data_IF_713244179283
#
_entry.id   IF_713244179283
#
_cell.length_a   1.000
_cell.length_b   1.000
_cell.length_c   1.000
_cell.angle_alpha   90.00
_cell.angle_beta   90.00
_cell.angle_gamma   90.00
#
_symmetry.space_group_name_H-M   'P 1'
#
loop_
_entity.id
_entity.type
_entity.pdbx_description
1 polymer ?
#
# COMPACT_ATOMS: atom_id res chain seq x y z
N UNK A 1 -40.50 -20.57 4.23
CA UNK A 1 -40.80 -19.58 3.23
C UNK A 1 -41.13 -18.79 3.71
N UNK A 2 -40.81 -17.38 4.45
CA UNK A 2 -40.76 -16.13 4.61
C UNK A 2 -40.17 -15.02 4.10
N UNK A 3 -41.38 -14.49 3.54
CA UNK A 3 -40.53 -13.22 2.28
C UNK A 3 -40.34 -12.02 3.38
N UNK A 4 -39.19 -11.49 2.49
CA UNK A 4 -38.26 -10.61 3.29
C UNK A 4 -39.07 -9.57 2.54
N UNK A 5 -39.44 -7.83 3.80
CA UNK A 5 -39.99 -6.72 3.50
C UNK A 5 -38.85 -5.76 2.12
N UNK A 6 -39.27 -5.74 0.95
CA UNK A 6 -38.83 -4.86 0.47
C UNK A 6 -38.71 -3.15 0.75
N UNK A 7 -37.89 -2.50 1.47
CA UNK A 7 -37.14 -1.53 1.87
C UNK A 7 -36.81 -0.41 0.02
N UNK A 8 -37.95 0.44 0.62
CA UNK A 8 -37.91 1.31 -0.87
C UNK A 8 -37.07 2.51 -0.25
N UNK A 9 -36.23 2.85 -0.61
CA UNK A 9 -34.95 3.74 0.18
C UNK A 9 -35.27 4.82 -1.09
N UNK A 10 -35.93 5.89 -0.68
CA UNK A 10 -36.17 7.30 -1.32
C UNK A 10 -34.78 7.55 -1.30
N UNK A 11 -33.96 8.16 -2.15
CA UNK A 11 -32.38 8.62 -2.24
C UNK A 11 -32.93 10.86 -1.39
N UNK A 12 -32.95 10.68 -0.19
CA UNK A 12 -32.94 12.25 -0.37
C UNK A 12 -31.29 12.98 0.10
N UNK A 13 -31.10 14.32 -0.73
CA UNK A 13 -29.99 15.21 -1.23
C UNK A 13 -29.86 15.15 0.52
N UNK A 14 -28.63 15.21 0.58
CA UNK A 14 -27.84 15.98 1.54
C UNK A 14 -28.12 15.37 3.28
N UNK A 15 -26.36 15.44 3.70
CA UNK A 15 -26.27 15.61 5.24
C UNK A 15 -25.75 14.50 5.34
N UNK A 16 -24.37 14.35 6.18
CA UNK A 16 -23.58 14.20 7.06
C UNK A 16 -24.01 12.19 7.61
N UNK A 17 -23.30 11.14 7.21
CA UNK A 17 -22.78 10.02 7.93
C UNK A 17 -22.56 10.56 9.14
N UNK A 18 -23.06 10.17 10.48
CA UNK A 18 -22.70 9.52 11.74
C UNK A 18 -22.71 8.72 12.12
N UNK A 19 -22.01 7.54 11.92
CA UNK A 19 -22.01 6.30 12.83
C UNK A 19 -21.78 6.44 14.15
N UNK A 20 -22.77 5.94 14.80
CA UNK A 20 -22.93 5.78 16.04
C UNK A 20 -23.50 3.65 16.03
N UNK A 21 -21.88 3.19 16.63
CA UNK A 21 -21.83 2.04 17.34
C UNK A 21 -22.10 1.53 18.49
N UNK A 22 -23.46 1.05 18.79
CA UNK A 22 -23.69 0.43 20.16
C UNK A 22 -24.88 -0.74 19.99
N UNK A 23 -24.01 -1.70 20.45
CA UNK A 23 -24.93 -3.11 20.55
C UNK A 23 -24.00 -4.22 20.06
N UNK A 24 -23.94 -5.63 20.77
CA UNK A 24 -23.32 -6.82 20.42
C UNK A 24 -24.81 -8.00 20.32
N UNK A 25 -24.55 -8.21 19.39
CA UNK A 25 -25.29 -9.91 19.40
C UNK A 25 -26.22 -9.80 18.54
N UNK A 26 -26.49 -10.45 16.92
CA UNK A 26 -27.35 -11.59 16.27
C UNK A 26 -26.63 -11.30 15.06
N UNK A 27 -25.76 -12.42 14.52
CA UNK A 27 -25.21 -12.94 13.44
C UNK A 27 -26.26 -13.39 12.46
N UNK A 28 -27.04 -12.33 11.41
CA UNK A 28 -27.64 -12.73 10.78
C UNK A 28 -26.65 -12.65 9.22
N UNK A 29 -26.66 -13.22 8.35
CA UNK A 29 -26.19 -13.71 6.96
C UNK A 29 -26.82 -13.48 6.17
N UNK A 30 -26.69 -11.71 5.54
CA UNK A 30 -27.16 -11.39 4.39
C UNK A 30 -26.01 -11.22 3.59
N UNK A 31 -26.07 -12.32 2.14
CA UNK A 31 -25.20 -11.96 1.18
C UNK A 31 -25.79 -10.79 0.62
N UNK A 32 -24.92 -9.89 0.36
CA UNK A 32 -24.65 -8.91 -0.40
C UNK A 32 -24.59 -9.27 -1.62
N UNK A 33 -25.16 -9.91 -2.40
CA UNK A 33 -24.77 -10.00 -4.40
C UNK A 33 -25.42 -8.83 -4.60
N UNK A 34 -23.85 -7.81 -4.79
CA UNK A 34 -24.16 -6.50 -5.30
C UNK A 34 -22.62 -6.61 -5.67
N UNK A 35 -22.87 -6.85 -7.41
CA UNK A 35 -21.94 -6.57 -8.46
C UNK A 35 -21.39 -5.66 -8.37
N UNK A 36 -19.79 -5.33 -7.66
CA UNK A 36 -19.46 -4.20 -7.86
C UNK A 36 -18.81 -3.97 -9.40
N UNK A 37 -19.37 -3.35 -10.04
CA UNK A 37 -19.23 -2.70 -11.21
C UNK A 37 -17.84 -1.97 -10.75
N UNK A 38 -16.82 -2.50 -11.20
CA UNK A 38 -15.22 -1.47 -11.48
C UNK A 38 -16.25 -0.48 -12.00
N UNK A 39 -16.54 0.63 -11.60
CA UNK A 39 -16.19 1.94 -11.95
C UNK A 39 -14.58 2.48 -11.82
N UNK A 40 -14.08 2.25 -13.60
CA UNK A 40 -13.26 3.01 -14.38
C UNK A 40 -13.62 4.44 -13.64
N UNK A 41 -12.58 5.16 -13.14
CA UNK A 41 -12.84 6.97 -12.75
C UNK A 41 -13.01 7.43 -14.47
N UNK A 42 -14.20 7.58 -14.53
CA UNK A 42 -14.53 8.59 -15.85
C UNK A 42 -13.70 9.49 -15.57
N UNK A 43 -13.54 9.27 -16.92
CA UNK A 43 -11.60 10.57 -17.08
C UNK A 43 -12.49 12.28 -17.40
N UNK A 44 -12.06 12.79 -16.62
CA UNK A 44 -12.20 13.93 -17.05
C UNK A 44 -12.52 14.53 -18.00
N UNK A 45 -13.72 15.02 -18.92
CA UNK A 45 -13.52 15.71 -19.60
C UNK A 45 -12.43 16.96 -20.56
N UNK A 46 -11.65 16.39 -21.84
CA UNK A 46 -10.40 17.04 -22.11
C UNK A 46 -10.24 18.66 -21.96
N UNK A 47 -11.66 19.10 -22.47
CA UNK A 47 -12.17 20.50 -22.35
C UNK A 47 -12.26 21.13 -20.51
N UNK A 48 -12.92 20.03 -19.60
CA UNK A 48 -12.72 20.56 -18.80
C UNK A 48 -11.32 20.83 -18.08
N UNK A 49 -10.68 19.73 -18.36
CA UNK A 49 -8.94 19.91 -17.43
C UNK A 49 -8.64 20.78 -18.57
N UNK A 50 -8.31 21.04 -19.76
CA UNK A 50 -7.62 22.02 -20.41
C UNK A 50 -8.30 23.74 -19.66
N UNK A 51 -9.45 23.62 -19.19
CA UNK A 51 -9.99 25.05 -18.45
C UNK A 51 -9.29 25.18 -17.51
N UNK A 52 -8.98 23.52 -16.44
CA UNK A 52 -8.97 23.80 -15.12
C UNK A 52 -7.20 24.27 -14.86
N UNK A 53 -7.00 23.74 -15.67
CA UNK A 53 -5.21 23.50 -16.16
C UNK A 53 -4.95 25.48 -16.34
N UNK A 54 -5.67 25.91 -17.73
CA UNK A 54 -5.60 27.74 -17.57
C UNK A 54 -5.91 27.96 -16.58
N UNK A 55 -6.94 27.99 -15.85
CA UNK A 55 -7.06 28.35 -14.38
C UNK A 55 -5.89 28.67 -13.55
N UNK A 56 -5.44 26.93 -13.25
CA UNK A 56 -4.46 27.00 -12.93
C UNK A 56 -3.45 27.76 -13.21
N UNK A 57 -2.74 28.48 -14.57
CA UNK A 57 -1.27 28.88 -15.29
C UNK A 57 -1.70 30.63 -14.15
N UNK A 58 -3.46 31.25 -14.44
CA UNK A 58 -3.60 32.19 -14.29
C UNK A 58 -3.38 32.68 -12.57
N UNK A 59 -4.06 31.76 -11.38
CA UNK A 59 -3.26 31.39 -10.51
C UNK A 59 -1.75 31.46 -10.25
N UNK A 60 -1.22 31.09 -10.84
CA UNK A 60 0.44 31.22 -10.91
C UNK A 60 1.03 32.20 -11.74
N UNK A 61 0.68 32.42 -12.02
CA UNK A 61 1.28 34.09 -12.89
C UNK A 61 0.84 34.95 -12.55
N UNK A 62 -0.38 35.01 -11.67
CA UNK A 62 -1.24 36.33 -10.91
C UNK A 62 -1.94 36.09 -9.62
N UNK A 63 -0.91 35.66 -8.47
CA UNK A 63 -1.11 35.02 -7.38
C UNK A 63 -1.55 36.15 -6.75
N UNK A 64 -1.28 37.45 -7.18
CA UNK A 64 -1.83 38.55 -6.14
C UNK A 64 -3.49 39.26 -6.06
N UNK A 65 -3.79 38.32 -7.39
CA UNK A 65 -5.26 38.55 -8.27
C UNK A 65 -6.60 37.92 -7.52
N UNK A 66 -5.46 36.38 -8.07
CA UNK A 66 -6.25 35.19 -7.73
C UNK A 66 -6.22 34.32 -6.46
N UNK A 67 -7.28 33.58 -5.77
CA UNK A 67 -6.89 33.67 -4.67
C UNK A 67 -6.71 31.60 -5.04
N UNK A 68 -7.35 31.01 -6.35
CA UNK A 68 -6.83 29.65 -6.48
C UNK A 68 -8.37 29.21 -7.62
N UNK A 69 -8.15 27.61 -8.09
CA UNK A 69 -9.05 27.54 -9.06
C UNK A 69 -9.49 26.05 -8.48
N UNK A 70 -10.71 26.01 -8.89
CA UNK A 70 -10.99 24.79 -7.55
C UNK A 70 -12.23 23.65 -8.69
N UNK A 71 -11.59 22.61 -8.46
CA UNK A 71 -12.62 22.28 -10.25
C UNK A 71 -13.65 21.53 -9.10
N UNK A 72 -15.05 21.68 -9.54
CA UNK A 72 -16.32 21.13 -9.27
C UNK A 72 -16.92 19.53 -9.65
N UNK A 73 -17.87 18.84 -9.22
CA UNK A 73 -18.60 17.77 -9.38
C UNK A 73 -19.49 18.37 -10.67
N UNK A 74 -19.38 17.41 -11.57
CA UNK A 74 -19.71 17.81 -12.53
C UNK A 74 -18.99 18.55 -13.81
N UNK A 75 -17.58 18.90 -13.09
CA UNK A 75 -17.00 19.64 -14.44
C UNK A 75 -16.92 20.86 -14.60
N UNK A 76 -16.84 21.83 -13.62
CA UNK A 76 -17.63 23.32 -13.49
C UNK A 76 -15.79 23.67 -12.59
N UNK A 77 -15.45 24.66 -13.60
CA UNK A 77 -14.18 25.15 -12.96
C UNK A 77 -14.99 26.22 -12.01
N UNK A 78 -14.08 26.81 -10.59
CA UNK A 78 -14.49 27.53 -9.90
C UNK A 78 -13.15 28.70 -9.93
N UNK A 79 -12.78 29.60 -10.42
CA UNK A 79 -11.71 30.72 -9.90
C UNK A 79 -12.00 31.26 -9.15
N UNK A 80 -11.52 31.57 -7.73
CA UNK A 80 -11.52 32.77 -7.18
C UNK A 80 -10.77 33.83 -6.82
N UNK A 81 -11.27 34.96 -6.54
CA UNK A 81 -10.81 36.02 -7.67
C UNK A 81 -11.01 37.62 -6.01
N UNK A 82 -9.75 37.74 -6.11
CA UNK A 82 -9.73 38.99 -4.73
C UNK A 82 -10.66 40.04 -4.80
N UNK A 83 -11.33 40.77 -4.23
CA UNK A 83 -12.31 41.27 -3.75
C UNK A 83 -11.80 42.92 -3.86
N UNK A 84 -12.57 44.04 -4.85
CA UNK A 84 -11.63 45.40 -4.65
C UNK A 84 -11.67 45.98 -6.05
N UNK A 85 -11.22 47.12 -6.48
CA UNK A 85 -11.79 48.46 -7.42
C UNK A 85 -11.21 47.56 -8.58
N UNK A 86 -9.74 46.11 -8.94
CA UNK A 86 -9.87 45.61 -9.75
C UNK A 86 -10.74 44.40 -10.28
N UNK A 87 -11.05 43.80 -9.51
CA UNK A 87 -12.40 42.59 -9.92
C UNK A 87 -12.95 42.44 -11.39
N UNK A 88 -13.59 43.11 -11.61
CA UNK A 88 -13.79 43.29 -13.22
C UNK A 88 -13.05 42.90 -14.02
N UNK A 89 -11.97 43.73 -14.07
CA UNK A 89 -10.70 43.75 -15.02
C UNK A 89 -10.24 42.45 -14.81
N UNK A 90 -9.75 41.79 -13.56
CA UNK A 90 -9.24 40.45 -13.41
C UNK A 90 -10.20 39.59 -14.08
N UNK A 91 -11.96 39.53 -13.53
CA UNK A 91 -12.79 38.51 -14.25
C UNK A 91 -13.25 38.94 -15.87
N UNK A 92 -12.72 39.65 -16.53
CA UNK A 92 -12.81 39.94 -18.05
C UNK A 92 -11.27 39.29 -18.44
N UNK A 93 -9.92 39.59 -17.73
CA UNK A 93 -9.04 39.06 -18.04
C UNK A 93 -8.92 37.34 -18.13
N UNK A 94 -9.67 37.01 -16.96
CA UNK A 94 -9.52 35.21 -16.86
C UNK A 94 -10.42 34.64 -18.03
N UNK A 95 -11.25 35.07 -17.98
CA UNK A 95 -12.79 34.70 -19.15
C UNK A 95 -11.79 35.13 -20.67
N UNK A 96 -11.07 35.99 -21.13
CA UNK A 96 -10.15 36.23 -22.43
C UNK A 96 -9.36 35.12 -22.20
N UNK A 97 -8.65 34.52 -20.94
CA UNK A 97 -7.38 33.78 -21.24
C UNK A 97 -7.74 32.25 -21.10
N UNK A 98 -9.05 31.96 -20.34
CA UNK A 98 -9.71 30.69 -20.07
C UNK A 98 -10.64 29.87 -20.73
N UNK A 99 -11.87 31.32 -21.14
CA UNK A 99 -12.80 30.67 -21.91
C UNK A 99 -14.28 30.93 -20.97
N UNK A 100 -15.58 30.78 -21.68
CA UNK A 100 -16.70 31.42 -21.25
C UNK A 100 -17.34 30.28 -19.81
N UNK A 101 -16.36 29.18 -19.63
CA UNK A 101 -17.32 27.98 -18.78
C UNK A 101 -16.65 28.33 -17.15
N UNK A 102 -16.24 29.51 -17.22
CA UNK A 102 -15.53 29.86 -15.51
C UNK A 102 -16.20 30.13 -14.40
N UNK A 103 -16.78 29.83 -13.73
CA UNK A 103 -17.55 30.57 -12.75
C UNK A 103 -16.46 31.20 -11.59
N UNK A 104 -17.08 32.26 -10.97
CA UNK A 104 -15.72 33.12 -10.06
C UNK A 104 -16.91 33.22 -8.98
N UNK A 105 -16.30 33.10 -7.68
CA UNK A 105 -16.11 33.42 -6.12
C UNK A 105 -15.24 34.50 -5.73
N UNK A 106 -15.64 35.54 -5.16
CA UNK A 106 -15.23 36.71 -4.87
C UNK A 106 -14.59 36.03 -3.35
N UNK A 107 -13.27 36.02 -2.86
CA UNK A 107 -12.31 36.43 -1.71
C UNK A 107 -11.66 37.47 -1.24
N UNK A 108 -11.25 36.93 -0.06
CA UNK A 108 -10.70 38.58 0.68
C UNK A 108 -9.11 38.16 0.32
N UNK A 109 -8.79 36.79 0.57
CA UNK A 109 -7.43 36.70 0.46
C UNK A 109 -6.88 36.17 -0.50
N UNK A 110 -5.42 36.66 -1.17
CA UNK A 110 -5.11 36.24 -2.74
C UNK A 110 -4.28 34.64 -2.49
N UNK A 111 -3.96 34.37 -3.68
CA UNK A 111 -2.98 32.73 -3.99
C UNK A 111 -1.64 32.76 -3.11
N UNK A 112 -0.91 34.00 -2.84
CA UNK A 112 0.44 34.29 -2.44
C UNK A 112 0.02 34.30 -0.85
N UNK A 113 -0.99 35.47 -0.67
CA UNK A 113 -1.30 34.95 1.19
C UNK A 113 -1.58 34.00 1.76
N UNK A 114 -2.36 33.02 1.31
CA UNK A 114 -2.81 32.16 1.39
C UNK A 114 -1.50 30.81 1.56
N UNK A 115 -0.85 30.92 0.44
CA UNK A 115 0.35 30.51 0.37
C UNK A 115 1.52 30.43 1.28
N UNK A 116 1.38 31.77 1.57
CA UNK A 116 2.58 32.01 2.54
C UNK A 116 2.53 31.96 3.83
N UNK A 117 1.25 31.72 4.42
CA UNK A 117 0.47 31.70 5.41
C UNK A 117 0.40 29.69 6.01
N UNK A 118 0.28 29.02 4.44
CA UNK A 118 0.86 27.59 4.55
C UNK A 118 2.07 27.15 4.90
N UNK A 119 3.14 28.10 4.50
CA UNK A 119 4.36 28.23 4.47
C UNK A 119 4.54 28.05 5.91
N UNK A 120 4.61 29.38 6.36
CA UNK A 120 5.09 29.66 7.86
C UNK A 120 4.40 28.75 8.60
N UNK A 121 3.11 28.28 8.55
CA UNK A 121 2.54 26.91 9.41
C UNK A 121 3.57 25.97 9.29
N UNK A 122 3.82 25.45 8.01
CA UNK A 122 4.51 24.00 7.60
C UNK A 122 5.64 23.94 8.40
N UNK A 123 6.88 25.20 8.00
CA UNK A 123 7.54 25.42 8.97
C UNK A 123 7.67 25.23 10.34
N UNK A 124 6.43 25.50 11.02
CA UNK A 124 6.45 25.42 12.69
C UNK A 124 6.04 24.05 12.72
N UNK A 125 5.23 23.43 12.16
CA UNK A 125 4.99 21.62 12.27
C UNK A 125 6.04 20.84 12.09
N UNK A 126 7.10 20.80 10.78
CA UNK A 126 7.85 20.27 10.52
C UNK A 126 9.30 20.25 11.54
N UNK A 127 9.24 21.69 12.13
CA UNK A 127 10.57 21.31 12.82
C UNK A 127 9.52 21.19 14.85
N UNK A 128 8.10 20.52 14.36
CA UNK A 128 7.38 20.31 16.01
C UNK A 128 7.73 21.81 16.75
N UNK A 129 7.74 22.97 16.76
CA UNK A 129 7.12 24.12 17.15
C UNK A 129 5.67 24.49 17.36
N UNK A 130 4.84 23.33 16.68
CA UNK A 130 3.53 23.56 17.06
C UNK A 130 2.79 21.95 17.29
N UNK A 131 2.66 22.02 19.34
CA UNK A 131 1.83 21.03 19.02
C UNK A 131 0.93 20.69 18.80
N UNK A 132 0.72 19.53 18.94
CA UNK A 132 -1.34 19.02 17.72
C UNK A 132 -1.43 19.33 16.39
N UNK A 133 -0.54 20.27 15.80
CA UNK A 133 -0.77 20.36 14.80
C UNK A 133 -0.19 19.29 13.83
N UNK A 134 -1.10 18.68 12.48
CA UNK A 134 -0.87 17.19 11.93
C UNK A 134 -0.24 17.96 10.49
N UNK A 135 -1.04 18.64 10.06
CA UNK A 135 -0.89 19.40 8.74
C UNK A 135 -1.42 20.51 8.54
N UNK A 136 -1.24 20.97 7.01
CA UNK A 136 -2.16 21.93 6.64
C UNK A 136 -2.72 22.18 4.76
N UNK A 137 -3.81 22.71 4.38
CA UNK A 137 -4.13 22.14 3.49
C UNK A 137 -4.64 23.68 2.86
N UNK A 138 -4.51 24.23 1.84
CA UNK A 138 -5.16 25.67 0.96
C UNK A 138 -6.71 25.20 0.37
N UNK A 139 -7.58 25.76 1.11
CA UNK A 139 -9.05 25.85 0.39
C UNK A 139 -9.11 26.61 -0.57
N UNK A 140 -9.40 27.39 -1.34
CA UNK A 140 -9.22 28.56 -1.82
C UNK A 140 -10.70 29.37 -2.16
N UNK A 141 -11.56 28.22 -2.28
CA UNK A 141 -12.94 28.57 -2.49
C UNK A 141 -13.66 28.83 -0.61
N UNK A 142 -12.83 28.35 0.57
CA UNK A 142 -13.48 28.48 1.73
C UNK A 142 -12.54 29.86 1.92
N UNK A 143 -11.92 30.26 1.36
CA UNK A 143 -10.52 31.48 1.51
C UNK A 143 -9.43 31.35 2.80
N UNK A 144 -9.29 29.82 3.13
CA UNK A 144 -8.24 29.47 4.05
C UNK A 144 -7.36 28.65 3.94
N UNK A 145 -6.60 29.05 4.99
CA UNK A 145 -5.45 27.52 4.62
C UNK A 145 -6.24 26.80 6.23
N UNK A 146 -6.22 25.33 6.05
CA UNK A 146 -6.99 24.71 7.43
C UNK A 146 -5.85 23.92 7.64
N UNK A 147 -5.39 23.84 8.94
CA UNK A 147 -4.61 23.02 10.10
C UNK A 147 -5.29 21.85 10.27
N UNK A 148 -4.99 20.84 10.05
CA UNK A 148 -5.24 19.74 10.63
C UNK A 148 -4.64 19.60 12.27
N UNK A 149 -5.56 18.97 12.61
CA UNK A 149 -4.94 19.48 14.50
C UNK A 149 -5.98 17.51 15.29
N UNK A 150 -4.98 16.70 16.20
CA UNK A 150 -5.57 16.26 17.00
C UNK A 150 -6.31 16.43 18.19
N UNK A 151 -6.05 17.70 18.53
CA UNK A 151 -6.71 18.57 19.62
C UNK A 151 -6.77 19.92 19.14
N UNK A 152 -7.89 20.26 18.09
CA UNK A 152 -8.19 21.65 17.79
C UNK A 152 -8.50 23.04 18.73
N UNK A 153 -8.72 22.31 19.98
CA UNK A 153 -9.26 23.19 21.19
C UNK A 153 -7.76 24.04 22.03
N UNK A 154 -6.99 23.50 21.70
CA UNK A 154 -5.71 23.62 22.13
C UNK A 154 -4.51 24.49 21.24
N UNK A 155 -4.89 24.40 19.85
CA UNK A 155 -4.34 25.33 19.07
C UNK A 155 -4.35 26.08 18.35
N UNK A 156 -6.48 26.28 18.03
CA UNK A 156 -7.55 27.23 17.09
C UNK A 156 -7.34 28.54 17.72
N UNK A 157 -6.88 29.07 19.10
CA UNK A 157 -6.75 30.56 19.76
C UNK A 157 -5.87 31.23 19.26
N UNK A 158 -4.82 30.35 19.87
CA UNK A 158 -3.53 30.55 18.92
C UNK A 158 -3.67 31.60 17.42
N UNK A 159 -3.97 30.17 17.02
CA UNK A 159 -3.74 30.59 15.75
C UNK A 159 -4.92 31.85 14.99
N UNK A 160 -6.32 31.48 15.49
CA UNK A 160 -6.49 32.67 15.23
C UNK A 160 -6.68 33.92 15.48
N UNK A 161 -5.91 34.17 16.59
CA UNK A 161 -5.09 35.38 16.87
C UNK A 161 -3.95 36.15 16.29
N UNK A 162 -2.88 34.71 15.66
CA UNK A 162 -1.65 35.07 14.98
C UNK A 162 -2.40 35.71 12.92
N UNK A 163 -3.12 34.77 12.83
CA UNK A 163 -3.77 34.41 11.57
C UNK A 163 -4.97 35.39 11.01
N UNK A 164 -5.87 35.85 12.09
CA UNK A 164 -7.27 35.89 12.11
C UNK A 164 -8.04 34.83 11.18
N UNK A 165 -9.19 35.46 10.48
CA UNK A 165 -10.02 34.57 9.13
C UNK A 165 -9.18 34.12 8.21
N UNK A 166 -7.82 33.93 8.05
CA UNK A 166 -7.17 33.17 6.76
C UNK A 166 -6.54 31.89 7.49
N UNK A 167 -6.76 31.36 8.81
CA UNK A 167 -6.26 30.02 9.43
C UNK A 167 -7.89 29.20 10.07
N UNK A 168 -8.31 28.22 9.88
CA UNK A 168 -9.41 27.48 10.18
C UNK A 168 -8.46 25.97 10.70
N UNK A 169 -8.91 25.68 11.81
CA UNK A 169 -8.48 24.56 12.70
C UNK A 169 -9.80 23.27 12.52
N UNK A 170 -9.20 21.99 12.16
CA UNK A 170 -9.80 20.91 11.52
C UNK A 170 -9.65 19.62 12.55
N UNK A 171 -10.47 19.22 12.98
CA UNK A 171 -10.06 17.87 13.94
C UNK A 171 -9.65 16.67 12.76
N UNK A 172 -8.36 16.19 13.07
CA UNK A 172 -8.28 15.13 12.30
C UNK A 172 -7.15 13.98 12.60
N UNK A 173 -7.05 13.36 11.98
CA UNK A 173 -5.74 12.23 12.72
C UNK A 173 -4.64 12.44 12.32
N UNK A 174 -3.64 11.38 13.09
CA UNK A 174 -2.36 11.63 12.48
C UNK A 174 -1.83 10.42 11.61
N UNK A 175 -1.33 11.00 10.07
CA UNK A 175 -1.59 9.81 8.86
C UNK A 175 -0.59 8.58 9.40
N UNK A 176 -0.65 7.48 9.34
CA UNK A 176 -0.35 6.55 9.27
C UNK A 176 0.35 5.97 7.85
N UNK A 177 1.88 5.71 7.97
CA UNK A 177 2.41 5.34 6.52
C UNK A 177 2.04 4.39 6.32
N UNK A 178 1.12 3.81 5.13
CA UNK A 178 0.73 2.57 4.52
C UNK A 178 1.83 1.47 4.73
N UNK A 179 2.88 0.94 5.23
CA UNK A 179 3.98 0.70 5.10
C UNK A 179 3.54 -1.23 5.17
N UNK A 180 2.47 -1.59 5.71
CA UNK A 180 1.66 -2.77 5.72
C UNK A 180 3.04 -3.91 5.48
N UNK A 181 2.95 -4.66 4.98
CA UNK A 181 4.43 -6.02 4.56
C UNK A 181 5.68 -5.51 4.80
N UNK A 182 5.79 -4.35 4.71
CA UNK A 182 7.34 -3.79 4.87
C UNK A 182 7.26 -3.17 6.10
N UNK A 183 6.41 -2.77 7.19
CA UNK A 183 6.27 -2.85 8.77
C UNK A 183 5.85 -3.69 9.62
N UNK A 184 5.72 -4.54 9.07
CA UNK A 184 5.08 -6.05 9.85
C UNK A 184 6.27 -6.26 11.08
N UNK A 185 5.47 -6.67 12.09
CA UNK A 185 5.42 -6.67 13.69
C UNK A 185 5.21 -8.16 14.09
N UNK A 186 5.50 -8.33 15.48
CA UNK A 186 5.11 -10.11 15.80
C UNK A 186 3.46 -10.12 16.19
N UNK A 187 3.27 -11.29 15.80
CA UNK A 187 3.38 -12.70 15.16
C UNK A 187 3.91 -12.19 13.84
N UNK A 188 4.82 -12.51 13.19
CA UNK A 188 4.79 -12.37 11.68
C UNK A 188 4.39 -12.84 10.72
N UNK A 189 4.09 -12.35 9.20
CA UNK A 189 3.57 -12.90 8.01
C UNK A 189 4.11 -13.26 7.21
N UNK A 190 3.60 -14.15 6.46
CA UNK A 190 4.60 -14.37 5.24
C UNK A 190 4.45 -13.31 4.10
N UNK A 191 5.53 -12.77 3.37
CA UNK A 191 5.57 -11.98 1.96
C UNK A 191 5.51 -10.43 2.58
N UNK A 192 6.14 -10.64 3.62
CA UNK A 192 6.65 -9.28 4.69
C UNK A 192 8.22 -9.16 3.62
N UNK A 193 8.82 -7.83 3.84
CA UNK A 193 9.69 -7.42 3.54
C UNK A 193 11.04 -7.16 4.98
N UNK A 194 12.07 -7.85 4.26
CA UNK A 194 13.31 -7.65 5.61
C UNK A 194 14.66 -7.31 4.82
N UNK A 195 15.51 -6.98 5.85
CA UNK A 195 16.56 -6.60 5.57
C UNK A 195 17.72 -7.45 6.66
N UNK A 196 18.66 -8.00 5.73
CA UNK A 196 20.06 -8.08 6.58
C UNK A 196 20.45 -7.42 7.56
N UNK A 197 20.73 -7.61 8.61
CA UNK A 197 20.88 -6.64 9.47
C UNK A 197 22.54 -5.82 9.21
N UNK A 198 22.66 -4.43 9.30
CA UNK A 198 24.27 -3.95 9.06
C UNK A 198 24.28 -4.01 7.46
N UNK A 199 23.11 -4.32 6.86
CA UNK A 199 23.31 -4.71 5.15
C UNK A 199 22.37 -3.60 4.43
N UNK A 200 22.16 -3.77 3.30
CA UNK A 200 21.37 -3.41 2.34
C UNK A 200 20.73 -4.44 1.50
N UNK A 201 20.95 -5.35 2.22
CA UNK A 201 20.40 -7.00 1.23
C UNK A 201 19.14 -7.47 1.77
N UNK A 202 18.13 -7.09 0.94
CA UNK A 202 16.73 -7.37 1.33
C UNK A 202 16.52 -8.81 1.08
N UNK A 203 15.50 -9.33 1.18
CA UNK A 203 14.37 -10.46 1.31
C UNK A 203 13.43 -10.42 1.42
N UNK A 204 12.27 -11.54 1.40
CA UNK A 204 11.13 -11.39 2.46
C UNK A 204 10.84 -12.71 2.91
N UNK A 205 9.80 -12.85 3.96
CA UNK A 205 9.45 -13.84 4.39
C UNK A 205 8.45 -14.72 3.81
N UNK A 206 8.54 -16.07 3.85
CA UNK A 206 7.76 -16.97 3.40
C UNK A 206 6.43 -17.92 4.50
N UNK A 207 6.30 -18.46 4.47
CA UNK A 207 5.58 -19.59 5.18
C UNK A 207 5.71 -19.34 6.70
N UNK A 208 4.94 -19.64 7.69
CA UNK A 208 5.61 -20.10 8.83
C UNK A 208 5.31 -22.09 8.61
N UNK A 209 6.23 -22.62 9.54
CA UNK A 209 6.28 -23.76 9.63
C UNK A 209 6.62 -24.24 10.92
N UNK A 210 5.67 -25.73 11.23
CA UNK A 210 5.83 -26.17 12.70
C UNK A 210 6.77 -27.35 12.80
N UNK A 211 8.03 -27.09 13.44
CA UNK A 211 8.46 -28.75 13.59
C UNK A 211 7.20 -29.87 14.54
N UNK A 212 8.00 -30.95 14.62
CA UNK A 212 7.48 -32.22 15.32
C UNK A 212 7.12 -31.99 17.14
N UNK A 213 8.17 -30.53 17.64
CA UNK A 213 7.66 -30.23 18.89
C UNK A 213 7.05 -29.24 18.69
N UNK A 214 6.57 -28.64 17.87
CA UNK A 214 5.39 -27.83 17.68
C UNK A 214 6.47 -26.52 17.67
N UNK A 215 7.69 -25.72 17.89
CA UNK A 215 7.71 -25.11 17.81
C UNK A 215 7.66 -24.55 16.05
N UNK A 216 7.66 -23.62 16.20
CA UNK A 216 7.37 -22.16 14.93
C UNK A 216 8.50 -21.27 14.53
N UNK A 217 8.65 -21.55 13.19
CA UNK A 217 9.88 -20.85 12.12
C UNK A 217 9.17 -20.51 10.54
N UNK A 218 9.52 -19.31 10.62
CA UNK A 218 9.86 -18.43 9.30
C UNK A 218 10.87 -19.16 8.22
N UNK A 219 10.03 -19.93 7.30
CA UNK A 219 10.82 -20.26 5.85
C UNK A 219 11.00 -18.98 5.11
N UNK A 220 12.59 -18.66 4.87
CA UNK A 220 12.92 -17.86 3.87
C UNK A 220 13.74 -18.80 2.58
N UNK A 221 14.61 -17.82 1.55
CA UNK A 221 15.18 -18.44 0.37
C UNK A 221 16.77 -18.38 1.56
N UNK A 222 17.15 -20.01 1.31
CA UNK A 222 18.53 -20.18 1.91
C UNK A 222 19.73 -19.40 1.06
N UNK A 223 19.42 -18.70 0.10
CA UNK A 223 20.83 -17.82 -0.31
C UNK A 223 20.59 -16.53 0.77
N UNK A 224 19.47 -16.30 1.10
CA UNK A 224 19.21 -14.97 1.70
C UNK A 224 20.07 -14.52 2.75
N UNK A 225 20.68 -15.75 3.55
CA UNK A 225 21.23 -15.56 4.80
C UNK A 225 22.14 -16.58 5.14
N UNK A 226 23.53 -16.52 5.96
CA UNK A 226 23.81 -17.37 6.82
C UNK A 226 23.50 -17.95 7.83
N UNK A 227 23.68 -18.75 8.35
CA UNK A 227 23.58 -19.68 9.91
C UNK A 227 24.11 -18.52 11.18
N UNK A 228 23.41 -18.45 11.57
CA UNK A 228 23.68 -17.12 12.86
C UNK A 228 22.88 -15.88 11.91
N UNK A 229 22.87 -15.73 10.86
CA UNK A 229 22.50 -14.24 10.19
C UNK A 229 21.23 -13.61 10.90
N UNK A 230 21.19 -12.31 11.41
CA UNK A 230 19.87 -11.34 12.10
C UNK A 230 18.97 -10.77 10.82
N UNK A 231 17.81 -11.23 10.34
CA UNK A 231 16.93 -10.11 9.67
C UNK A 231 16.11 -9.39 10.69
N UNK A 232 16.07 -8.42 10.15
CA UNK A 232 14.96 -6.95 10.52
C UNK A 232 13.87 -7.13 9.40
N UNK A 233 12.88 -6.72 10.11
CA UNK A 233 11.51 -6.29 9.39
C UNK A 233 12.19 -5.05 8.52
N UNK A 234 11.18 -5.13 7.68
CA UNK A 234 11.51 -3.72 6.62
C UNK A 234 11.56 -2.16 7.25
N UNK A 235 11.15 -1.58 7.94
CA UNK A 235 11.57 -0.86 8.90
C UNK A 235 12.61 -0.64 9.44
N UNK A 236 12.96 -1.68 9.97
CA UNK A 236 14.56 -1.97 10.56
C UNK A 236 14.02 -2.15 12.45
N UNK A 237 13.02 -1.59 12.70
CA UNK A 237 12.38 -1.64 14.06
C UNK A 237 12.75 -2.80 14.64
N UNK A 238 11.93 -4.03 14.38
CA UNK A 238 11.79 -5.31 14.94
C UNK A 238 12.93 -6.30 14.37
N UNK A 239 12.91 -7.63 15.02
CA UNK A 239 13.78 -8.51 14.94
C UNK A 239 12.83 -9.68 13.78
N UNK A 240 13.18 -9.97 13.03
CA UNK A 240 12.18 -11.08 12.01
C UNK A 240 12.53 -12.26 13.03
N UNK A 241 13.81 -12.83 13.14
CA UNK A 241 14.44 -13.69 13.60
C UNK A 241 16.04 -14.09 12.89
N UNK A 242 16.46 -14.75 13.64
CA UNK A 242 18.15 -15.44 12.82
C UNK A 242 18.10 -16.55 12.45
N UNK A 243 19.04 -16.89 11.14
CA UNK A 243 18.89 -18.49 10.77
C UNK A 243 19.46 -19.49 11.17
N UNK A 244 18.74 -20.29 11.83
CA UNK A 244 18.78 -21.43 12.97
C UNK A 244 19.15 -22.21 11.53
N UNK A 245 18.54 -22.67 10.76
CA UNK A 245 18.45 -23.52 9.42
C UNK A 245 18.64 -23.30 8.39
N UNK A 246 19.57 -23.89 7.48
CA UNK A 246 19.56 -23.99 5.79
C UNK A 246 19.88 -25.09 5.02
N UNK A 247 19.32 -25.09 3.63
CA UNK A 247 19.57 -26.30 3.56
C UNK A 247 20.17 -25.98 1.74
N UNK A 248 20.63 -25.03 1.27
CA UNK A 248 20.97 -24.65 -0.05
C UNK A 248 22.93 -25.11 -0.17
N UNK A 249 23.71 -25.22 1.25
CA UNK A 249 24.64 -25.64 1.32
C UNK A 249 25.12 -26.95 1.15
N UNK A 250 23.42 -27.94 1.08
CA UNK A 250 23.39 -29.46 0.79
C UNK A 250 23.18 -29.32 -0.69
N UNK A 251 23.10 -28.48 -1.03
CA UNK A 251 22.58 -28.49 -2.97
C UNK A 251 21.12 -29.41 -2.98
N UNK A 252 20.20 -28.94 -2.15
CA UNK A 252 19.05 -29.65 -2.23
C UNK A 252 17.66 -28.67 -2.34
N UNK A 253 17.87 -27.77 -1.35
CA UNK A 253 17.08 -26.83 -1.49
C UNK A 253 16.98 -25.53 -1.20
N UNK A 254 16.50 -24.77 -1.60
CA UNK A 254 16.80 -23.14 -1.51
C UNK A 254 16.50 -22.85 -0.62
N UNK A 255 16.64 -22.85 0.26
CA UNK A 255 16.08 -22.67 2.04
C UNK A 255 16.25 -22.34 2.89
N UNK A 256 16.18 -21.66 4.06
CA UNK A 256 16.59 -21.26 5.64
C UNK A 256 15.37 -21.22 6.27
N UNK A 257 15.41 -21.52 7.86
CA UNK A 257 14.41 -21.27 8.64
C UNK A 257 15.28 -19.82 9.53
N UNK A 258 14.17 -19.38 9.79
CA UNK A 258 14.04 -17.91 10.47
C UNK A 258 13.75 -18.52 11.89
N UNK A 259 14.22 -18.17 13.14
CA UNK A 259 14.15 -18.95 14.56
C UNK A 259 14.09 -17.24 15.28
N UNK A 260 13.22 -17.78 16.98
CA UNK A 260 13.71 -16.74 18.03
C UNK A 260 12.59 -15.18 17.90
N UNK A 261 11.93 -15.68 17.37
CA UNK A 261 10.53 -14.48 17.12
C UNK A 261 8.93 -15.34 16.99
N UNK A 262 7.86 -14.99 17.00
CA UNK A 262 6.74 -15.36 16.70
C UNK A 262 6.12 -15.20 15.71
N UNK A 263 5.72 -16.19 15.03
CA UNK A 263 5.23 -16.01 13.66
C UNK A 263 4.15 -16.70 13.69
N UNK A 264 3.13 -16.10 12.94
CA UNK A 264 1.43 -16.58 12.31
C UNK A 264 1.36 -17.05 10.91
N UNK A 265 0.10 -18.36 11.30
CA UNK A 265 -0.22 -18.96 9.70
C UNK A 265 -0.67 -18.00 8.83
N UNK A 266 -0.31 -17.09 8.54
CA UNK A 266 -0.84 -15.37 7.44
C UNK A 266 0.19 -15.42 6.24
N UNK A 267 -0.09 -14.96 5.26
CA UNK A 267 0.79 -14.37 4.55
C UNK A 267 -0.05 -12.72 4.15
N UNK A 268 1.11 -11.84 3.66
CA UNK A 268 0.27 -10.73 2.58
C UNK A 268 0.19 -10.88 1.48
N UNK A 269 -0.63 -10.51 0.73
CA UNK A 269 -1.82 -11.14 -0.26
C UNK A 269 -1.70 -9.72 -1.11
N UNK A 270 -1.57 -8.30 -0.02
CA UNK A 270 -1.39 -7.43 -1.08
C UNK A 270 -0.57 -6.32 0.31
N UNK A 271 -0.22 -5.10 0.07
CA UNK A 271 0.75 -4.86 0.89
C UNK A 271 -0.12 -4.26 2.29
N UNK A 272 -1.49 -3.90 2.09
CA UNK A 272 -1.71 -4.10 3.93
C UNK A 272 -2.72 -5.30 4.50
N UNK A 273 -3.03 -6.32 3.16
CA UNK A 273 -4.31 -7.13 3.41
C UNK A 273 -3.35 -8.60 3.28
N UNK A 274 -3.75 -9.38 4.16
CA UNK A 274 -3.33 -10.47 4.49
C UNK A 274 -4.73 -11.90 4.57
N UNK A 275 -4.00 -13.24 4.30
CA UNK A 275 -4.90 -14.14 4.53
C UNK A 275 -4.23 -15.27 4.92
N UNK A 276 -4.72 -16.05 5.68
CA UNK A 276 -4.67 -17.40 6.18
C UNK A 276 -3.80 -18.63 5.80
N UNK A 277 -3.20 -19.37 5.75
CA UNK A 277 -2.79 -20.08 5.21
C UNK A 277 -3.65 -21.38 5.42
N UNK A 278 -4.10 -22.32 4.79
CA UNK A 278 -5.22 -23.15 5.15
C UNK A 278 -4.85 -24.95 4.30
N UNK A 279 -3.42 -24.85 4.01
CA UNK A 279 -2.70 -25.99 3.86
C UNK A 279 -1.63 -25.47 2.59
N UNK A 280 -1.25 -26.91 2.41
CA UNK A 280 -0.17 -26.74 1.07
C UNK A 280 -0.90 -28.04 -0.17
N UNK A 281 -0.22 -27.54 -1.54
CA UNK A 281 -1.02 -27.59 -2.82
C UNK A 281 0.53 -28.11 -3.61
N UNK A 282 0.51 -29.06 -4.35
CA UNK A 282 1.21 -29.31 -5.56
C UNK A 282 1.71 -28.52 -6.48
N UNK A 283 2.35 -27.54 -6.97
CA UNK A 283 1.89 -27.15 -8.71
C UNK A 283 2.09 -28.46 -9.74
N UNK A 284 0.72 -28.20 -10.32
CA UNK A 284 0.38 -29.22 -11.40
C UNK A 284 0.81 -28.55 -12.86
N UNK A 285 0.93 -29.02 -14.06
CA UNK A 285 1.00 -28.22 -15.16
C UNK A 285 0.15 -28.29 -16.00
N UNK A 286 0.01 -26.82 -16.24
CA UNK A 286 -1.23 -25.54 -16.57
C UNK A 286 -1.68 -25.13 -15.78
N UNK A 287 -1.01 -24.68 -14.44
CA UNK A 287 -1.98 -24.18 -13.44
C UNK A 287 -1.28 -23.00 -13.17
N UNK A 288 -1.88 -21.94 -13.05
CA UNK A 288 -1.22 -20.62 -12.81
C UNK A 288 -1.17 -20.48 -10.83
N UNK A 289 0.05 -19.83 -10.50
CA UNK A 289 0.33 -19.75 -9.30
C UNK A 289 0.27 -18.45 -8.64
N UNK A 290 0.44 -18.10 -7.73
CA UNK A 290 0.47 -16.16 -7.18
C UNK A 290 1.91 -16.46 -6.50
N UNK A 291 2.82 -15.36 -6.79
CA UNK A 291 4.32 -15.16 -6.48
C UNK A 291 3.55 -13.84 -5.54
N UNK A 292 4.24 -13.47 -4.26
CA UNK A 292 4.03 -12.51 -3.27
C UNK A 292 5.07 -12.21 -2.51
N UNK A 293 6.36 -11.52 -3.19
CA UNK A 293 6.82 -11.50 -2.55
C UNK A 293 7.23 -9.89 -2.06
N UNK A 294 7.84 -9.41 -1.07
CA UNK A 294 7.97 -8.10 -0.51
C UNK A 294 8.11 -6.56 -1.81
N UNK A 295 8.51 -6.79 -2.46
CA UNK A 295 9.10 -5.76 -3.74
C UNK A 295 7.76 -5.54 -4.72
N UNK A 296 7.28 -7.14 -5.36
CA UNK A 296 6.67 -6.83 -6.79
C UNK A 296 5.56 -7.30 -6.07
N UNK A 297 4.90 -7.88 -4.49
CA UNK A 297 3.62 -8.01 -4.39
C UNK A 297 2.94 -8.94 -5.19
N UNK A 298 1.53 -9.01 -5.32
CA UNK A 298 1.50 -10.00 -5.49
C UNK A 298 0.93 -10.04 -7.16
N UNK A 299 1.80 -11.56 -8.30
CA UNK A 299 1.23 -11.15 -9.52
C UNK A 299 2.01 -13.31 -9.92
N UNK A 300 0.85 -13.30 -10.31
CA UNK A 300 0.46 -14.70 -11.28
C UNK A 300 1.17 -14.84 -12.31
N UNK A 301 1.59 -15.91 -12.23
CA UNK A 301 2.43 -17.01 -13.39
C UNK A 301 1.78 -18.42 -13.59
N UNK A 302 1.88 -18.51 -14.66
CA UNK A 302 1.47 -19.68 -15.35
C UNK A 302 2.56 -21.05 -15.45
N UNK A 303 2.24 -21.80 -14.98
CA UNK A 303 3.27 -23.21 -14.74
C UNK A 303 3.41 -23.96 -15.88
N UNK A 304 4.03 -23.80 -16.32
CA UNK A 304 4.13 -24.89 -18.16
C UNK A 304 4.11 -26.61 -17.86
N UNK A 305 5.15 -26.85 -17.36
CA UNK A 305 5.61 -28.07 -16.50
C UNK A 305 5.88 -27.95 -15.09
N UNK A 306 5.20 -29.16 -14.15
CA UNK A 306 5.44 -28.89 -12.48
C UNK A 306 6.09 -29.85 -12.81
N UNK A 307 7.20 -30.21 -13.28
CA UNK A 307 8.49 -31.13 -13.17
C UNK A 307 9.52 -30.71 -12.52
N UNK A 308 10.12 -30.80 -11.38
CA UNK A 308 11.65 -30.10 -10.56
C UNK A 308 12.49 -30.36 -11.13
N UNK A 309 13.36 -29.13 -11.21
CA UNK A 309 14.78 -29.28 -11.81
C UNK A 309 16.03 -28.75 -10.45
N UNK A 310 17.02 -28.79 -11.18
CA UNK A 310 18.31 -28.57 -10.45
C UNK A 310 18.68 -27.37 -11.60
N UNK A 311 19.26 -25.95 -10.71
CA UNK A 311 19.71 -25.53 -11.46
C UNK A 311 21.07 -24.73 -10.52
N UNK A 312 21.63 -24.24 -11.52
CA UNK A 312 22.84 -23.61 -10.94
C UNK A 312 22.66 -21.98 -11.05
N UNK A 313 22.70 -21.29 -9.57
CA UNK A 313 21.66 -19.72 -9.44
C UNK A 313 23.21 -19.30 -9.07
N UNK A 314 23.37 -17.58 -9.73
CA UNK A 314 24.45 -16.47 -9.16
C UNK A 314 23.70 -15.93 -8.49
N UNK A 315 23.97 -15.12 -7.43
CA UNK A 315 23.20 -14.43 -6.40
C UNK A 315 23.99 -12.98 -6.77
N UNK A 316 24.61 -12.82 -7.59
CA UNK A 316 25.24 -11.38 -7.84
C UNK A 316 26.89 -11.23 -7.45
N UNK A 317 27.63 -10.36 -7.82
CA UNK A 317 28.57 -10.35 -7.38
C UNK A 317 29.00 -10.82 -5.51
N UNK A 318 28.33 -10.08 -5.09
CA UNK A 318 27.96 -10.63 -3.79
C UNK A 318 27.76 -11.93 -2.94
N UNK A 319 27.13 -12.52 -3.80
CA UNK A 319 26.13 -13.67 -3.00
C UNK A 319 26.41 -14.77 -3.68
N UNK A 320 27.80 -14.92 -3.94
CA UNK A 320 28.38 -16.47 -4.88
C UNK A 320 27.48 -17.26 -5.64
N UNK A 321 28.01 -18.45 -6.44
CA UNK A 321 27.05 -19.48 -6.96
C UNK A 321 26.54 -19.88 -6.33
N UNK A 322 25.17 -20.52 -6.18
CA UNK A 322 24.65 -22.50 -5.27
C UNK A 322 24.28 -22.95 -6.79
N UNK A 323 23.84 -24.34 -6.22
CA UNK A 323 23.18 -24.92 -6.68
C UNK A 323 22.27 -25.96 -6.00
N UNK A 324 20.62 -25.48 -6.47
CA UNK A 324 19.48 -25.49 -6.31
C UNK A 324 18.82 -26.26 -6.89
N UNK A 325 17.90 -27.40 -5.99
CA UNK A 325 16.99 -28.57 -6.73
C UNK A 325 15.77 -28.43 -6.31
N UNK A 326 14.81 -28.78 -6.48
CA UNK A 326 13.23 -28.50 -6.47
C UNK A 326 12.92 -27.75 -6.87
N UNK A 327 13.39 -26.81 -7.98
CA UNK A 327 13.40 -25.81 -8.63
C UNK A 327 11.50 -25.98 -9.63
N UNK A 328 10.76 -25.24 -9.85
CA UNK A 328 9.52 -25.44 -10.56
C UNK A 328 9.54 -23.48 -11.17
N UNK A 329 9.28 -23.81 -12.97
CA UNK A 329 9.67 -22.44 -13.27
C UNK A 329 8.23 -21.96 -14.06
N UNK A 330 7.94 -20.74 -13.58
CA UNK A 330 6.24 -19.93 -13.71
C UNK A 330 6.85 -18.89 -14.94
N UNK A 331 6.10 -18.57 -15.45
CA UNK A 331 6.38 -17.88 -16.27
C UNK A 331 5.00 -16.57 -16.50
N UNK A 332 5.15 -15.41 -16.84
CA UNK A 332 3.47 -14.55 -16.88
C UNK A 332 3.65 -14.26 -18.09
N UNK A 333 2.56 -13.11 -18.54
CA UNK A 333 2.48 -12.68 -19.76
C UNK A 333 2.78 -11.04 -19.16
N UNK A 334 4.29 -10.34 -19.60
CA UNK A 334 4.45 -9.11 -19.52
C UNK A 334 5.75 -9.14 -18.67
N UNK A 335 5.38 -8.87 -17.21
CA UNK A 335 6.24 -8.13 -16.46
C UNK A 335 6.51 -9.32 -15.57
N UNK A 336 7.91 -10.14 -15.43
CA UNK A 336 8.28 -10.90 -14.25
C UNK A 336 7.42 -10.84 -13.16
N UNK A 337 6.86 -11.86 -12.92
CA UNK A 337 6.00 -12.60 -11.13
C UNK A 337 6.97 -12.06 -10.28
N UNK A 338 8.33 -11.71 -9.60
CA UNK A 338 9.12 -11.57 -9.29
C UNK A 338 10.19 -10.94 -10.02
N UNK A 339 11.37 -10.24 -8.31
CA UNK A 339 12.27 -9.44 -8.73
C UNK A 339 13.20 -9.13 -7.85
N UNK A 340 14.38 -8.88 -8.11
CA UNK A 340 14.96 -8.32 -6.36
C UNK A 340 14.74 -8.53 -5.25
N UNK A 341 14.71 -8.82 -3.91
CA UNK A 341 14.19 -8.58 -2.99
C UNK A 341 12.93 -10.02 -2.82
N UNK A 342 12.39 -10.28 -3.54
CA UNK A 342 11.48 -11.33 -3.45
C UNK A 342 11.65 -12.52 -3.32
N UNK A 343 12.63 -12.69 -3.11
CA UNK A 343 13.71 -14.26 -2.90
C UNK A 343 12.94 -14.62 -1.43
N UNK A 344 12.76 -15.68 -1.32
CA UNK A 344 12.01 -16.13 -0.11
C UNK A 344 10.64 -15.94 0.23
N UNK A 345 10.06 -15.07 -0.32
CA UNK A 345 8.47 -14.59 -0.46
C UNK A 345 7.47 -15.68 -1.10
N UNK A 346 6.65 -15.61 -0.77
CA UNK A 346 5.40 -17.26 -0.70
C UNK A 346 5.16 -17.10 -2.56
N UNK A 347 4.86 -18.35 -2.32
CA UNK A 347 4.27 -18.76 -3.98
C UNK A 347 3.11 -19.92 -3.48
N UNK A 348 2.18 -19.64 -4.07
CA UNK A 348 1.13 -20.04 -3.47
C UNK A 348 -0.57 -19.81 -4.31
N UNK A 349 -1.71 -21.11 -4.50
CA UNK A 349 -2.75 -20.99 -5.05
C UNK A 349 -4.33 -20.51 -4.32
N UNK A 350 -4.85 -19.88 -4.42
CA UNK A 350 -6.51 -19.93 -3.92
C UNK A 350 -6.94 -20.63 -4.72
N UNK A 351 -7.85 -21.05 -3.93
CA UNK A 351 -9.42 -21.92 -3.69
C UNK A 351 -10.49 -20.96 -3.01
N UNK A 352 -11.48 -20.41 -3.52
CA UNK A 352 -11.98 -19.71 -3.13
C UNK A 352 -11.70 -18.60 -1.96
N UNK A 353 -11.88 -18.64 -1.18
CA UNK A 353 -11.22 -17.61 0.03
C UNK A 353 -9.74 -18.46 1.01
N UNK A 354 -9.50 -19.56 0.58
CA UNK A 354 -8.71 -20.33 0.92
C UNK A 354 -7.10 -20.33 0.46
N UNK A 355 -5.89 -20.17 0.97
CA UNK A 355 -4.90 -19.93 0.36
C UNK A 355 -4.08 -21.58 0.62
N UNK A 356 -2.89 -21.67 0.07
CA UNK A 356 -2.80 -23.10 -0.18
C UNK A 356 -0.81 -23.02 -0.72
N UNK A 357 -0.04 -23.24 0.17
CA UNK A 357 1.62 -23.25 0.22
C UNK A 357 1.97 -23.77 -1.18
N UNK A 358 2.17 -23.55 -1.81
CA UNK A 358 3.18 -24.19 -3.53
C UNK A 358 4.89 -24.04 -2.97
N UNK A 359 5.16 -22.86 -2.65
CA UNK A 359 6.41 -22.76 -2.78
C UNK A 359 7.16 -21.73 -2.36
N UNK A 360 8.25 -21.43 -2.40
CA UNK A 360 9.18 -19.93 -2.05
C UNK A 360 10.31 -19.23 -3.05
N UNK A 361 9.75 -17.50 -3.27
CA UNK A 361 10.85 -17.10 -4.62
C UNK A 361 12.03 -17.54 -4.41
N UNK A 362 12.65 -18.38 -5.58
CA UNK A 362 13.71 -18.31 -5.63
C UNK A 362 15.13 -17.86 -6.45
N UNK A 363 14.82 -17.75 -7.76
CA UNK A 363 15.62 -17.00 -8.43
C UNK A 363 14.16 -16.33 -9.82
N UNK A 364 14.78 -15.43 -10.90
CA UNK A 364 14.87 -14.66 -11.92
C UNK A 364 15.34 -14.94 -13.24
N UNK A 365 14.75 -14.59 -14.28
CA UNK A 365 15.11 -14.73 -15.35
C UNK A 365 15.09 -13.18 -15.82
N UNK A 366 16.76 -12.46 -16.36
CA UNK A 366 16.98 -11.23 -16.39
C UNK A 366 16.46 -10.96 -17.70
N UNK A 367 16.16 -12.13 -18.61
CA UNK A 367 15.76 -11.84 -20.13
C UNK A 367 14.36 -12.21 -20.51
N UNK A 368 13.34 -12.68 -19.61
CA UNK A 368 12.28 -13.19 -19.85
C UNK A 368 11.23 -12.79 -18.48
N UNK A 369 9.47 -13.21 -18.46
CA UNK A 369 9.33 -12.83 -17.68
C UNK A 369 9.11 -14.42 -16.67
N UNK A 370 10.18 -14.46 -16.18
CA UNK A 370 10.26 -16.15 -15.77
C UNK A 370 10.98 -15.96 -14.29
N UNK A 371 10.06 -16.63 -13.28
CA UNK A 371 10.68 -17.02 -12.11
C UNK A 371 10.79 -18.70 -11.88
N UNK A 372 11.37 -18.68 -11.09
CA UNK A 372 11.32 -19.72 -10.10
C UNK A 372 11.19 -20.28 -8.76
N UNK A 373 10.28 -21.11 -8.30
CA UNK A 373 10.13 -21.08 -6.75
C UNK A 373 10.89 -22.69 -6.54
N UNK A 374 11.24 -22.91 -5.18
CA UNK A 374 11.43 -23.95 -4.32
C UNK A 374 10.17 -24.17 -4.03
N UNK A 375 9.68 -25.78 -4.41
CA UNK A 375 8.53 -26.43 -3.86
C UNK A 375 8.15 -26.84 -2.12
N UNK A 376 7.56 -25.99 -1.75
CA UNK A 376 6.77 -26.64 -0.16
C UNK A 376 7.73 -27.80 0.06
N UNK A 377 7.04 -28.77 -0.59
CA UNK A 377 6.92 -30.35 0.11
C UNK A 377 8.58 -30.94 0.28
N UNK A 378 9.24 -30.62 -0.57
CA UNK A 378 10.71 -31.20 0.02
C UNK A 378 10.86 -30.39 0.74
N UNK A 379 10.60 -29.09 1.34
CA UNK A 379 11.73 -28.16 2.31
C UNK A 379 10.58 -28.83 3.35
N UNK A 380 9.68 -29.03 3.45
CA UNK A 380 8.62 -29.79 4.63
C UNK A 380 9.55 -31.09 4.87
N UNK A 381 9.56 -32.01 4.22
CA UNK A 381 10.16 -33.08 3.90
C UNK A 381 11.81 -32.99 4.66
N UNK A 382 12.38 -32.29 4.56
CA UNK A 382 13.28 -32.03 4.91
C UNK A 382 13.78 -31.56 6.25
N UNK A 383 12.99 -31.00 6.79
CA UNK A 383 13.18 -30.61 7.89
C UNK A 383 11.79 -31.12 9.51
N UNK A 384 11.22 -32.66 8.55
CA UNK A 384 9.68 -33.47 9.16
C UNK A 384 9.29 -32.49 10.28
N UNK A 385 8.73 -31.65 8.93
CA UNK A 385 7.93 -30.37 9.52
C UNK A 385 6.80 -29.87 8.67
N UNK A 386 5.90 -29.27 9.19
CA UNK A 386 4.59 -29.01 8.55
C UNK A 386 4.32 -27.72 7.87
N UNK A 387 3.33 -26.88 7.26
CA UNK A 387 2.79 -26.04 7.25
C UNK A 387 1.80 -25.46 8.29
N UNK A 388 2.12 -23.99 9.10
CA UNK A 388 1.23 -23.97 10.02
C UNK A 388 -0.17 -23.51 9.42
N UNK A 389 -1.48 -23.29 10.14
CA UNK A 389 -2.30 -23.49 9.77
C UNK A 389 -3.29 -22.31 10.42
N UNK A 390 -4.46 -21.41 9.55
CA UNK A 390 -4.78 -19.70 10.65
C UNK A 390 -5.93 -19.97 10.83
#
# INVERSE_FOLDING_TARGET
>A
MSECPTAKVRLARSRKFVFLASHPGAALGCEFTGRRRNAHPIPMPKETEAVFQAALRLVSTSPDIYGGAVLKEGGRVVLTVVGGDGLEAAKSAALSAVGADLLFKVVDHSARDLSHTAAVLNDEISHRRMAHALGTRIEPERDVVVVTSDDPAAIEPILTKRFGSRVVVEKGEMLVAALGRWADNPPFYGGAGMWLSGTTKSCSTGFTLTNYYGTRYMITAGHCGNLGTTWLNGTRTYTVGTVQFRTIDNGTNDAELLGGATYAAYIYTASTTFAPVRGTFYACSGCYVRFDGSKTGGAYAYVGNSNTSCQTISYGSSGGTYYACNLVEATSTGIAPCQYGDSGGPVYVTNGNALYAVGIITALKSSSPTCWYTQIQPILSYWTSTIATG
#
